data_IF_736120404697
#
_entry.id   IF_736120404697
#
_cell.length_a   1.000
_cell.length_b   1.000
_cell.length_c   1.000
_cell.angle_alpha   90.00
_cell.angle_beta   90.00
_cell.angle_gamma   90.00
#
_symmetry.space_group_name_H-M   'P 1'
#
loop_
_entity.id
_entity.type
_entity.pdbx_description
1 polymer ?
#
# COMPACT_ATOMS: atom_id res chain seq x y z
N UNK A 1 -28.96 8.41 -1.92
CA UNK A 1 -27.65 7.47 -2.30
C UNK A 1 -26.99 6.88 -1.53
N UNK A 2 -26.50 5.58 -1.61
CA UNK A 2 -25.74 4.75 -0.47
C UNK A 2 -24.41 5.52 -1.47
N UNK A 3 -23.73 6.03 -0.96
CA UNK A 3 -22.43 6.07 -1.32
C UNK A 3 -21.59 4.48 -1.43
N UNK A 4 -21.51 4.60 -2.63
CA UNK A 4 -20.75 3.34 -3.91
C UNK A 4 -19.89 3.00 -2.75
N UNK A 5 -20.38 1.34 -2.09
CA UNK A 5 -18.99 0.35 -1.97
C UNK A 5 -17.76 0.88 -2.00
N UNK A 6 -16.98 0.65 -1.13
CA UNK A 6 -15.65 0.89 -1.02
C UNK A 6 -14.56 0.12 -0.29
N UNK A 7 -13.71 -0.34 -1.21
CA UNK A 7 -12.66 -1.37 -0.66
C UNK A 7 -11.40 -0.48 0.35
N UNK A 8 -10.96 -1.30 1.59
CA UNK A 8 -9.99 -0.95 1.93
C UNK A 8 -8.65 -2.10 1.88
N UNK A 9 -7.77 -1.38 0.98
CA UNK A 9 -6.63 -1.96 0.61
C UNK A 9 -5.29 -1.33 1.98
N UNK A 10 -4.48 -2.80 2.31
CA UNK A 10 -3.82 -2.63 3.05
C UNK A 10 -2.19 -2.85 1.63
N UNK A 11 -1.28 -1.83 1.87
CA UNK A 11 -0.19 -1.72 1.28
C UNK A 11 1.42 -1.76 1.95
N UNK A 12 2.09 -2.83 1.58
CA UNK A 12 3.20 -2.87 2.32
C UNK A 12 4.28 -2.22 1.41
N UNK A 13 5.36 -1.68 2.21
CA UNK A 13 6.25 -0.17 2.10
C UNK A 13 7.36 -0.37 1.86
N UNK A 14 8.30 -0.26 1.22
CA UNK A 14 9.79 0.05 1.66
C UNK A 14 9.77 1.63 0.73
N UNK A 15 10.20 2.51 2.55
CA UNK A 15 10.74 3.58 1.69
C UNK A 15 11.13 4.25 0.84
N UNK A 16 12.78 3.33 0.82
CA UNK A 16 13.36 3.45 -0.58
C UNK A 16 14.23 2.36 -0.57
N UNK A 17 14.78 2.32 -2.08
CA UNK A 17 15.64 1.06 -2.51
C UNK A 17 16.49 1.79 -3.89
N UNK A 18 17.98 1.62 -3.58
CA UNK A 18 18.64 1.90 -4.83
C UNK A 18 18.57 0.06 -6.29
N UNK A 19 18.02 0.48 -7.32
CA UNK A 19 17.43 -0.66 -8.17
C UNK A 19 18.73 -0.31 -9.35
N UNK A 20 19.65 -1.50 -9.55
CA UNK A 20 20.76 -1.66 -10.61
C UNK A 20 19.44 -1.83 -11.70
N UNK A 21 19.89 -1.29 -12.85
CA UNK A 21 19.01 -1.37 -13.92
C UNK A 21 19.88 -2.11 -14.96
N UNK A 22 19.30 -3.47 -14.87
CA UNK A 22 20.21 -4.73 -16.03
C UNK A 22 19.52 -4.31 -17.05
N UNK A 23 18.24 -4.18 -17.47
CA UNK A 23 18.12 -4.08 -19.34
C UNK A 23 17.08 -2.72 -19.81
N UNK A 24 16.95 -2.65 -20.57
CA UNK A 24 16.25 -1.23 -21.52
C UNK A 24 16.66 -0.06 -21.53
N UNK A 25 16.41 0.70 -21.98
CA UNK A 25 16.85 2.12 -22.36
C UNK A 25 17.52 2.85 -20.97
N UNK A 26 17.19 2.45 -19.75
CA UNK A 26 17.95 2.90 -18.56
C UNK A 26 18.91 1.69 -18.21
N UNK A 27 19.71 0.78 -19.00
CA UNK A 27 20.61 0.02 -18.61
C UNK A 27 21.98 0.74 -18.19
N UNK A 28 22.36 0.49 -16.99
CA UNK A 28 23.12 0.46 -16.14
C UNK A 28 23.61 1.55 -15.68
N UNK A 29 22.14 1.90 -15.75
CA UNK A 29 21.94 3.13 -14.12
C UNK A 29 20.98 2.62 -13.02
N UNK A 30 21.88 3.36 -11.88
CA UNK A 30 21.56 2.94 -10.61
C UNK A 30 20.12 3.70 -10.23
N UNK A 31 18.52 3.73 -9.79
CA UNK A 31 17.18 4.29 -9.67
C UNK A 31 17.40 4.09 -8.29
N UNK A 32 17.44 5.14 -7.38
CA UNK A 32 16.62 5.05 -6.61
C UNK A 32 15.15 5.11 -6.46
N UNK A 33 14.56 4.39 -5.79
CA UNK A 33 12.50 4.08 -5.89
C UNK A 33 12.38 4.77 -4.17
N UNK A 34 11.69 5.39 -4.45
CA UNK A 34 10.67 5.91 -3.11
C UNK A 34 9.09 5.12 -3.22
N UNK A 35 8.62 4.83 -1.98
CA UNK A 35 7.22 4.18 -1.34
C UNK A 35 7.06 3.13 -1.84
N UNK A 36 8.44 2.23 -2.13
CA UNK A 36 7.85 1.06 -2.85
C UNK A 36 6.65 0.07 -2.42
N UNK A 37 5.82 -0.21 -3.15
CA UNK A 37 4.75 -1.26 -2.97
C UNK A 37 5.13 -2.59 -2.99
N UNK A 38 4.90 -3.31 -2.35
CA UNK A 38 5.74 -4.56 -2.25
C UNK A 38 4.50 -5.51 -2.16
N UNK A 39 3.44 -5.67 -1.31
CA UNK A 39 2.59 -6.40 -1.69
C UNK A 39 1.05 -5.62 -1.39
N UNK A 40 0.14 -6.00 -2.05
CA UNK A 40 -1.13 -5.07 -2.11
C UNK A 40 -2.27 -6.36 -1.69
N UNK A 41 -2.94 -5.85 -0.35
CA UNK A 41 -4.49 -7.11 -0.03
C UNK A 41 -5.45 -5.55 -0.04
N UNK A 42 -6.50 -6.73 -0.42
CA UNK A 42 -7.69 -6.09 0.26
C UNK A 42 -8.61 -6.55 1.65
N UNK A 43 -8.70 -5.69 2.45
CA UNK A 43 -9.09 -6.13 3.76
C UNK A 43 -10.51 -6.20 4.02
N UNK A 44 -11.05 -6.35 2.66
CA UNK A 44 -12.78 -6.12 2.30
C UNK A 44 -13.39 -4.96 2.14
N UNK A 45 -14.84 -5.09 1.93
CA UNK A 45 -15.52 -4.00 1.54
C UNK A 45 -15.79 -3.17 3.03
N UNK A 46 -16.37 -1.95 2.60
CA UNK A 46 -16.74 -0.61 3.43
C UNK A 46 -18.00 -0.10 2.66
N UNK A 47 -19.12 -0.01 3.96
CA UNK A 47 -20.02 0.51 3.68
C UNK A 47 -20.36 1.88 4.20
N UNK A 48 -18.99 2.40 4.90
CA UNK A 48 -18.75 3.81 5.61
C UNK A 48 -18.93 4.09 7.57
N UNK A 49 -19.33 2.63 7.85
CA UNK A 49 -19.47 2.65 9.20
C UNK A 49 -17.91 2.53 9.74
N UNK A 50 -18.25 2.72 11.22
CA UNK A 50 -17.10 2.28 12.26
C UNK A 50 -16.47 1.23 12.30
N UNK A 51 -15.21 1.23 11.92
CA UNK A 51 -14.79 -0.27 11.51
C UNK A 51 -13.20 -0.34 12.55
N UNK A 52 -12.98 -1.80 13.01
CA UNK A 52 -11.71 -1.87 13.88
C UNK A 52 -11.15 -2.53 13.13
N UNK A 53 -9.65 -2.62 12.83
CA UNK A 53 -9.05 -3.44 12.25
C UNK A 53 -7.53 -3.71 12.66
N UNK A 54 -7.04 -5.19 12.74
CA UNK A 54 -5.87 -5.42 13.83
C UNK A 54 -4.98 -5.65 12.38
N UNK A 55 -4.05 -4.86 12.54
CA UNK A 55 -2.67 -5.27 11.96
C UNK A 55 -1.38 -6.22 12.13
N UNK A 56 -1.30 -7.06 11.75
CA UNK A 56 0.26 -7.86 12.70
C UNK A 56 1.54 -6.96 11.65
N UNK A 57 1.59 -5.97 12.59
CA UNK A 57 2.94 -5.10 12.54
C UNK A 57 4.25 -6.18 12.51
N UNK A 58 4.39 -6.62 13.55
CA UNK A 58 5.47 -7.97 13.42
C UNK A 58 5.63 -8.79 12.60
N UNK A 59 4.97 -9.04 11.86
CA UNK A 59 4.97 -9.98 10.33
C UNK A 59 5.62 -9.47 9.43
N UNK A 60 5.13 -8.50 9.34
CA UNK A 60 5.23 -6.60 8.27
C UNK A 60 6.45 -6.45 8.90
N UNK A 61 7.41 -6.47 9.51
CA UNK A 61 8.98 -6.09 10.00
C UNK A 61 9.85 -7.54 10.03
N UNK A 62 9.36 -8.75 10.28
CA UNK A 62 9.57 -9.91 10.01
C UNK A 62 10.13 -10.08 8.40
N UNK A 63 9.11 -10.13 7.73
CA UNK A 63 9.35 -9.51 6.35
C UNK A 63 9.94 -8.68 5.49
N UNK A 64 10.81 -7.82 6.29
CA UNK A 64 11.42 -6.59 6.26
C UNK A 64 10.96 -5.51 5.47
N UNK A 65 10.16 -5.22 5.97
CA UNK A 65 9.17 -4.09 5.28
C UNK A 65 9.92 -3.05 6.15
N UNK A 66 9.13 -1.24 5.58
CA UNK A 66 9.47 -0.75 6.29
C UNK A 66 8.23 0.62 6.72
N UNK A 67 7.04 -0.24 5.95
CA UNK A 67 5.74 0.72 6.41
C UNK A 67 4.91 0.02 5.60
N UNK A 68 3.57 0.55 6.10
CA UNK A 68 2.54 0.11 5.23
C UNK A 68 1.14 1.25 5.32
N UNK A 69 0.46 1.28 4.06
CA UNK A 69 -0.72 2.05 3.80
C UNK A 69 -1.87 1.56 3.70
N UNK A 70 -2.34 2.49 4.43
CA UNK A 70 -3.96 2.27 4.48
C UNK A 70 -4.76 2.71 3.60
N UNK A 71 -5.90 2.21 2.65
CA UNK A 71 -6.44 3.43 1.58
C UNK A 71 -7.82 2.73 1.57
N UNK A 72 -8.48 3.58 1.72
CA UNK A 72 -10.08 3.68 1.24
C UNK A 72 -10.53 4.04 0.11
N UNK A 73 -10.80 2.71 -1.08
CA UNK A 73 -11.15 3.72 -2.53
C UNK A 73 -12.18 3.21 -2.36
N UNK A 74 -12.96 4.09 -3.33
CA UNK A 74 -14.45 3.65 -3.49
C UNK A 74 -14.64 2.78 -4.87
N UNK A 75 -15.34 2.10 -4.95
CA UNK A 75 -15.01 0.51 -5.90
C UNK A 75 -13.53 0.07 -5.97
N UNK A 76 -13.79 -0.33 -7.26
CA UNK A 76 -11.84 -1.16 -7.46
C UNK A 76 -11.19 0.36 -8.42
N UNK A 77 -11.95 1.01 -9.01
CA UNK A 77 -11.19 1.74 -9.58
C UNK A 77 -11.36 3.58 -9.28
N UNK A 78 -12.28 3.84 -8.21
CA UNK A 78 -12.36 4.73 -8.42
C UNK A 78 -11.67 6.02 -7.23
N UNK A 79 -12.17 7.05 -6.93
CA UNK A 79 -11.16 8.33 -6.05
C UNK A 79 -11.13 7.27 -4.54
N UNK A 80 -9.87 7.84 -4.04
CA UNK A 80 -9.33 7.18 -2.88
C UNK A 80 -10.02 8.48 -1.71
N UNK A 81 -10.69 7.95 -0.91
CA UNK A 81 -11.98 8.55 0.05
C UNK A 81 -10.41 8.98 1.45
N UNK A 82 -9.96 7.76 1.27
CA UNK A 82 -9.02 8.28 2.76
C UNK A 82 -7.96 7.56 2.90
N UNK A 83 -6.80 7.74 3.58
CA UNK A 83 -5.37 7.69 3.45
C UNK A 83 -4.62 7.35 4.59
N UNK A 84 -3.92 6.47 5.14
CA UNK A 84 -3.21 6.65 6.52
C UNK A 84 -1.64 5.98 6.44
N UNK A 85 -0.63 6.59 6.42
CA UNK A 85 0.32 5.76 6.40
C UNK A 85 0.99 4.96 8.26
N UNK A 86 1.72 4.10 7.96
CA UNK A 86 2.10 3.86 9.45
C UNK A 86 3.39 3.36 8.98
N UNK A 87 4.56 3.98 9.78
CA UNK A 87 6.12 3.88 9.65
C UNK A 87 6.39 2.34 10.57
N UNK A 88 7.49 1.21 10.57
CA UNK A 88 7.93 0.25 11.12
C UNK A 88 8.61 0.61 11.99
#
# INVERSE_FOLDING_TARGET
KSDGEATLWLLDIDHVADVDIQRGENTGKIITYHNIVRKIRSLGDWDGSAREISLDLAEMRAEGRDGCALIIQQSIYGPILGALEIEL
#
